data_IF_560175939651
#
_entry.id   IF_560175939651
#
_cell.length_a   1.000
_cell.length_b   1.000
_cell.length_c   1.000
_cell.angle_alpha   90.00
_cell.angle_beta   90.00
_cell.angle_gamma   90.00
#
_symmetry.space_group_name_H-M   'P 1'
#
loop_
_entity.id
_entity.type
_entity.pdbx_description
1 polymer ?
#
# COMPACT_ATOMS: atom_id res chain seq x y z
N UNK A 1 -26.87 -10.12 24.37
CA UNK A 1 -26.96 -8.79 24.64
C UNK A 1 -26.25 -7.64 23.34
N UNK A 2 -26.83 -6.44 23.17
CA UNK A 2 -26.85 -6.44 21.92
C UNK A 2 -25.13 -5.36 21.93
N UNK A 3 -24.60 -5.85 21.06
CA UNK A 3 -23.01 -5.13 20.97
C UNK A 3 -23.22 -4.04 20.24
N UNK A 4 -22.40 -2.53 20.31
CA UNK A 4 -22.18 -1.86 19.91
C UNK A 4 -21.39 -1.48 18.39
N UNK A 5 -21.95 -0.60 17.37
CA UNK A 5 -20.88 0.02 16.54
C UNK A 5 -20.03 0.64 16.75
N UNK A 6 -19.71 1.00 17.74
CA UNK A 6 -19.03 1.84 18.14
C UNK A 6 -17.54 1.15 18.56
N UNK A 7 -17.12 0.14 18.43
CA UNK A 7 -15.79 -0.94 18.86
C UNK A 7 -15.26 -0.77 17.30
N UNK A 8 -15.60 -0.78 15.95
CA UNK A 8 -15.38 -1.11 14.84
C UNK A 8 -14.47 0.05 14.34
N UNK A 9 -15.42 1.38 15.03
CA UNK A 9 -14.69 2.96 14.30
C UNK A 9 -13.59 3.23 15.46
N UNK A 10 -13.46 2.75 16.45
CA UNK A 10 -12.41 2.95 18.00
C UNK A 10 -10.88 2.40 16.99
N UNK A 11 -11.49 1.02 16.57
CA UNK A 11 -9.76 0.13 15.95
C UNK A 11 -9.59 0.86 14.37
N UNK A 12 -10.53 1.56 14.27
CA UNK A 12 -9.80 2.42 12.44
C UNK A 12 -9.29 3.86 12.73
N UNK A 13 -9.42 4.24 13.98
CA UNK A 13 -8.85 5.51 14.26
C UNK A 13 -7.50 5.76 15.17
N UNK A 14 -7.73 4.00 15.55
CA UNK A 14 -5.65 4.50 16.00
C UNK A 14 -5.09 4.00 14.91
N UNK A 15 -5.28 3.47 14.21
CA UNK A 15 -4.36 3.36 12.52
C UNK A 15 -3.59 4.63 12.27
N UNK A 16 -5.09 5.79 12.27
CA UNK A 16 -4.59 6.65 11.15
C UNK A 16 -3.65 7.78 12.26
N UNK A 17 -3.86 7.47 13.72
CA UNK A 17 -2.36 8.00 14.52
C UNK A 17 -1.36 7.79 14.16
N UNK A 18 -1.09 5.76 13.61
CA UNK A 18 -0.19 5.13 13.89
C UNK A 18 0.29 5.85 12.78
N UNK A 19 0.20 5.80 11.67
CA UNK A 19 0.65 6.60 9.81
C UNK A 19 1.20 7.92 10.21
N UNK A 20 0.15 8.93 11.21
CA UNK A 20 0.83 10.04 11.10
C UNK A 20 2.16 10.20 12.09
N UNK A 21 2.45 9.53 13.23
CA UNK A 21 3.20 9.48 13.86
C UNK A 21 4.59 9.13 12.79
N UNK A 22 4.82 8.35 12.02
CA UNK A 22 5.88 7.72 11.52
C UNK A 22 6.83 9.29 10.17
N UNK A 23 5.74 9.95 10.49
CA UNK A 23 6.45 11.43 9.11
C UNK A 23 6.98 12.03 10.65
N UNK A 24 6.83 12.00 11.03
CA UNK A 24 7.31 13.43 12.43
C UNK A 24 8.79 13.10 13.12
N UNK A 25 9.22 11.98 13.23
CA UNK A 25 9.95 11.52 14.07
C UNK A 25 11.41 11.18 13.71
N UNK A 26 12.05 11.04 12.21
CA UNK A 26 12.86 10.70 11.44
C UNK A 26 13.85 11.77 10.44
N UNK A 27 12.79 12.92 10.66
CA UNK A 27 13.95 14.20 10.23
C UNK A 27 15.40 14.60 11.20
N UNK A 28 15.99 14.06 11.35
CA UNK A 28 17.19 14.89 11.99
C UNK A 28 18.74 14.19 11.14
N UNK A 29 18.85 14.84 10.18
CA UNK A 29 20.45 15.76 10.61
C UNK A 29 20.70 16.26 9.04
N UNK A 30 21.58 17.48 9.28
CA UNK A 30 21.50 18.28 8.52
C UNK A 30 23.51 18.51 7.63
N UNK A 31 23.70 18.44 6.35
CA UNK A 31 24.57 18.00 5.86
C UNK A 31 25.25 19.80 5.97
N UNK A 32 26.62 19.84 6.51
CA UNK A 32 27.36 21.04 6.79
C UNK A 32 28.29 21.54 5.22
N UNK A 33 27.84 22.22 5.48
CA UNK A 33 28.47 23.23 3.73
C UNK A 33 30.40 23.56 4.33
N UNK A 34 30.82 22.86 2.75
CA UNK A 34 31.67 22.88 2.42
C UNK A 34 32.12 24.12 1.18
N UNK A 35 32.45 25.71 1.89
CA UNK A 35 33.03 26.55 0.74
C UNK A 35 33.85 26.50 0.22
N UNK A 36 34.65 26.46 -0.31
CA UNK A 36 36.24 27.53 -0.71
C UNK A 36 36.08 27.84 -2.53
N UNK A 37 36.34 29.24 -2.09
CA UNK A 37 36.24 30.36 -2.97
C UNK A 37 37.54 29.46 -4.29
N UNK A 38 37.73 30.17 -5.32
CA UNK A 38 37.92 31.41 -6.14
C UNK A 38 38.01 31.70 -7.27
N UNK A 39 37.39 31.99 -8.22
CA UNK A 39 37.49 33.35 -9.45
C UNK A 39 37.77 32.36 -10.77
N UNK A 40 37.64 32.73 -12.12
CA UNK A 40 38.13 33.99 -12.61
C UNK A 40 36.41 33.83 -13.68
N UNK A 41 35.18 34.26 -14.28
CA UNK A 41 35.55 35.91 -15.22
C UNK A 41 34.09 36.23 -15.21
N UNK A 42 34.62 37.52 -14.69
CA UNK A 42 32.61 38.80 -14.68
C UNK A 42 32.61 39.16 -15.84
N UNK A 43 31.16 39.19 -16.41
CA UNK A 43 30.57 40.38 -16.79
C UNK A 43 29.12 40.61 -16.50
N UNK A 44 29.15 41.58 -15.40
CA UNK A 44 27.87 42.18 -15.15
C UNK A 44 26.69 42.35 -16.11
N UNK A 45 25.95 42.34 -15.26
CA UNK A 45 24.64 42.96 -15.32
C UNK A 45 24.20 43.01 -13.50
N UNK A 46 23.75 43.79 -12.97
CA UNK A 46 23.32 44.61 -11.60
C UNK A 46 21.80 44.40 -10.92
N UNK A 47 21.28 44.00 -10.22
CA UNK A 47 20.26 44.46 -9.64
C UNK A 47 19.03 43.26 -10.07
N UNK A 48 19.08 42.19 -9.49
CA UNK A 48 17.53 41.42 -8.69
C UNK A 48 17.55 41.32 -7.08
N UNK A 49 16.55 41.63 -6.49
CA UNK A 49 16.47 41.78 -5.07
C UNK A 49 16.00 40.56 -4.76
N UNK A 50 17.81 39.44 -3.79
CA UNK A 50 17.22 37.96 -3.41
C UNK A 50 15.80 38.74 -2.47
N UNK A 51 15.16 37.93 -2.20
CA UNK A 51 14.07 38.16 -1.01
C UNK A 51 13.66 36.24 -0.94
N UNK A 52 13.93 35.44 -0.19
CA UNK A 52 13.58 34.15 0.26
C UNK A 52 11.98 34.40 0.75
N UNK A 53 11.11 33.65 0.62
CA UNK A 53 10.34 32.43 1.23
C UNK A 53 9.19 31.73 0.71
N UNK A 54 9.21 30.49 0.53
CA UNK A 54 7.80 29.94 0.56
C UNK A 54 6.74 30.48 0.28
N UNK A 55 6.35 30.19 -0.72
CA UNK A 55 4.70 30.44 -1.34
C UNK A 55 4.77 30.27 -2.59
N UNK A 56 3.87 29.33 -3.38
CA UNK A 56 3.47 29.08 -4.52
C UNK A 56 3.59 30.55 -5.30
N UNK A 57 4.29 30.44 -6.36
CA UNK A 57 4.07 31.75 -7.32
C UNK A 57 2.45 32.49 -7.82
N UNK A 58 2.65 33.69 -6.71
CA UNK A 58 1.90 34.13 -6.83
C UNK A 58 0.87 34.49 -8.59
N UNK A 59 -0.09 34.54 -8.34
CA UNK A 59 -0.66 34.35 -10.02
C UNK A 59 -0.11 35.27 -10.67
N UNK A 60 0.07 36.58 -9.74
CA UNK A 60 1.01 37.67 -10.91
C UNK A 60 2.34 37.69 -11.26
N UNK A 61 3.02 36.46 -10.65
CA UNK A 61 4.49 36.45 -11.23
C UNK A 61 3.95 35.12 -12.15
N UNK A 62 3.24 34.13 -12.13
CA UNK A 62 2.45 33.64 -12.96
C UNK A 62 2.35 34.39 -14.01
N UNK A 63 1.50 35.66 -14.36
CA UNK A 63 1.01 36.18 -15.43
C UNK A 63 2.17 37.63 -16.21
N UNK A 64 2.98 37.71 -15.16
CA UNK A 64 4.17 38.29 -15.75
C UNK A 64 5.20 37.58 -16.14
N UNK A 65 5.17 36.28 -15.99
CA UNK A 65 6.18 35.08 -17.10
C UNK A 65 5.51 34.67 -18.17
N UNK A 66 4.03 34.74 -17.81
CA UNK A 66 3.00 34.36 -19.29
C UNK A 66 3.25 35.56 -20.41
N UNK A 67 3.05 37.24 -19.96
CA UNK A 67 3.19 38.06 -20.56
C UNK A 67 4.86 38.24 -21.15
N UNK A 68 5.76 37.80 -20.52
CA UNK A 68 7.20 37.85 -20.82
C UNK A 68 7.27 36.78 -21.97
N UNK A 69 7.07 35.67 -21.80
CA UNK A 69 6.96 34.65 -22.95
C UNK A 69 5.91 34.88 -24.05
N UNK A 70 5.15 35.28 -23.38
CA UNK A 70 4.07 36.37 -25.06
C UNK A 70 4.48 36.97 -26.07
N UNK A 71 4.88 38.03 -24.78
CA UNK A 71 6.40 39.25 -25.55
C UNK A 71 7.72 38.46 -26.51
N UNK A 72 8.43 37.32 -26.13
CA UNK A 72 9.02 36.73 -26.64
C UNK A 72 8.64 35.86 -28.08
N UNK A 73 7.47 35.14 -27.55
CA UNK A 73 7.02 34.97 -29.07
C UNK A 73 6.90 35.64 -29.83
N UNK A 74 6.21 37.04 -29.36
CA UNK A 74 5.57 37.74 -30.95
C UNK A 74 7.21 38.53 -31.27
N UNK A 75 8.03 38.38 -30.35
CA UNK A 75 9.32 39.23 -31.43
C UNK A 75 9.88 37.86 -31.89
N UNK A 76 9.71 36.54 -31.69
CA UNK A 76 10.36 35.54 -32.87
C UNK A 76 9.44 34.60 -34.01
N UNK A 77 7.99 35.65 -34.01
CA UNK A 77 7.44 35.59 -34.94
C UNK A 77 7.43 37.00 -35.79
N UNK A 78 7.87 37.61 -35.53
CA UNK A 78 8.39 38.66 -36.62
C UNK A 78 9.87 38.36 -36.73
N UNK A 79 10.61 37.96 -36.01
CA UNK A 79 12.27 37.66 -36.83
C UNK A 79 12.01 36.34 -37.42
N UNK A 80 11.18 35.38 -38.23
CA UNK A 80 10.90 33.96 -39.09
C UNK A 80 9.43 34.41 -39.85
N UNK A 81 9.20 35.04 -40.49
CA UNK A 81 7.65 34.93 -41.14
C UNK A 81 7.79 33.46 -42.21
N UNK A 82 8.42 33.11 -42.42
CA UNK A 82 8.46 31.87 -43.20
C UNK A 82 8.47 30.99 -42.13
N UNK A 83 8.89 30.39 -41.14
CA UNK A 83 8.76 29.11 -40.25
C UNK A 83 7.39 28.95 -40.08
N UNK A 84 6.46 29.83 -39.82
CA UNK A 84 5.30 29.41 -39.37
C UNK A 84 4.46 28.76 -40.59
N UNK A 85 4.86 28.74 -41.29
CA UNK A 85 4.02 27.93 -42.55
C UNK A 85 4.15 26.25 -42.66
N UNK A 86 5.32 26.06 -41.89
CA UNK A 86 5.83 24.55 -42.06
C UNK A 86 6.01 23.63 -40.85
N UNK A 87 6.10 24.63 -39.36
CA UNK A 87 6.08 24.33 -37.79
C UNK A 87 4.90 23.72 -37.58
N UNK A 88 4.73 22.33 -38.32
CA UNK A 88 3.80 21.04 -37.88
C UNK A 88 2.87 21.39 -36.73
N UNK A 89 1.90 22.09 -36.67
CA UNK A 89 0.51 21.76 -35.57
C UNK A 89 1.20 20.49 -35.11
N UNK A 90 1.09 19.67 -35.79
CA UNK A 90 0.97 18.10 -35.39
C UNK A 90 2.53 17.89 -35.35
N UNK A 91 3.73 18.25 -35.21
CA UNK A 91 4.97 17.61 -34.76
C UNK A 91 5.12 18.29 -33.33
N UNK A 92 4.42 18.79 -33.08
CA UNK A 92 4.50 19.99 -31.66
C UNK A 92 3.62 19.06 -31.34
N UNK A 93 2.41 19.07 -31.70
CA UNK A 93 1.48 18.19 -30.86
C UNK A 93 2.19 16.73 -30.17
N UNK A 94 2.60 16.11 -30.98
CA UNK A 94 3.01 14.40 -30.90
C UNK A 94 4.48 14.90 -30.11
N UNK A 95 5.03 15.88 -30.11
CA UNK A 95 6.02 16.45 -28.97
C UNK A 95 5.67 16.36 -27.58
N UNK A 96 4.43 16.87 -27.86
CA UNK A 96 3.58 17.51 -26.62
C UNK A 96 3.14 16.39 -25.93
N UNK A 97 2.29 15.53 -26.55
CA UNK A 97 1.99 14.18 -26.62
C UNK A 97 2.74 12.68 -26.00
N UNK A 98 4.34 13.11 -26.52
CA UNK A 98 5.06 12.36 -26.20
C UNK A 98 5.97 12.65 -24.71
N UNK A 99 6.10 13.91 -24.56
CA UNK A 99 6.00 14.41 -23.43
C UNK A 99 5.02 14.24 -22.08
N UNK A 100 3.92 14.16 -22.59
CA UNK A 100 3.01 14.03 -21.69
C UNK A 100 2.74 12.23 -21.21
N UNK A 101 3.41 11.59 -22.00
CA UNK A 101 3.50 9.96 -22.08
C UNK A 101 4.42 9.47 -21.33
N UNK A 102 5.40 10.37 -21.41
CA UNK A 102 6.74 10.42 -20.40
C UNK A 102 6.55 10.73 -18.97
N UNK A 103 6.14 11.72 -19.20
CA UNK A 103 5.59 12.44 -17.79
C UNK A 103 4.82 11.53 -16.93
N UNK A 104 3.60 10.93 -17.75
CA UNK A 104 2.66 9.90 -17.26
C UNK A 104 3.44 8.32 -16.55
N UNK A 105 4.38 8.13 -17.59
CA UNK A 105 5.24 6.92 -17.08
C UNK A 105 6.13 7.11 -15.96
N UNK A 106 6.65 8.03 -15.80
CA UNK A 106 7.71 8.51 -14.49
C UNK A 106 6.84 8.51 -13.13
N UNK A 107 5.27 9.40 -13.34
CA UNK A 107 4.50 9.33 -11.95
C UNK A 107 4.15 7.82 -11.87
N UNK A 108 3.82 7.30 -13.03
CA UNK A 108 3.37 5.73 -12.80
C UNK A 108 4.29 5.02 -11.91
N UNK A 109 5.64 5.11 -12.31
CA UNK A 109 6.66 4.56 -11.96
C UNK A 109 7.22 4.78 -10.25
N UNK A 110 7.24 6.07 -10.64
CA UNK A 110 6.83 6.73 -9.21
C UNK A 110 5.82 5.82 -7.77
N UNK A 111 4.60 5.74 -8.71
CA UNK A 111 3.53 4.97 -7.84
C UNK A 111 3.93 3.77 -7.56
N UNK A 112 4.36 3.14 -8.69
CA UNK A 112 4.69 1.72 -8.36
C UNK A 112 6.04 1.60 -7.14
N UNK A 113 7.33 2.26 -7.12
CA UNK A 113 8.25 2.25 -5.87
C UNK A 113 6.98 2.49 -4.70
N UNK A 114 6.59 3.56 -4.44
CA UNK A 114 5.83 3.76 -3.31
C UNK A 114 4.76 2.26 -2.70
N UNK A 115 3.75 1.63 -3.98
CA UNK A 115 3.15 0.88 -3.78
C UNK A 115 3.10 -0.36 -5.11
N UNK A 116 3.57 -1.24 -4.57
CA UNK A 116 4.19 -1.94 -6.29
C UNK A 116 2.00 -2.77 -6.57
N UNK A 117 1.65 -2.41 -6.17
CA UNK A 117 0.44 -2.71 -6.48
C UNK A 117 -0.43 -1.77 -7.19
N UNK A 118 -0.11 -0.66 -7.26
CA UNK A 118 -0.54 0.90 -7.85
C UNK A 118 -0.70 0.78 -9.32
N UNK A 119 0.13 -0.35 -10.60
CA UNK A 119 -0.32 -0.33 -11.80
C UNK A 119 -1.30 -1.05 -12.22
N UNK A 120 -1.52 -1.86 -10.97
CA UNK A 120 -2.70 -3.27 -10.96
C UNK A 120 -4.36 -2.86 -10.84
N UNK A 121 -4.56 -1.72 -10.02
CA UNK A 121 -5.45 -0.93 -9.71
C UNK A 121 -6.12 0.18 -10.80
N UNK A 122 -5.01 0.34 -11.52
CA UNK A 122 -5.20 1.54 -12.88
C UNK A 122 -5.55 0.70 -13.85
N UNK A 123 -5.05 -0.52 -13.86
CA UNK A 123 -5.28 -0.97 -15.16
C UNK A 123 -6.51 -1.34 -15.38
N UNK A 124 -7.71 -1.58 -14.39
CA UNK A 124 -8.87 -2.36 -14.26
C UNK A 124 -9.83 -1.80 -15.36
N UNK A 125 -10.94 -1.81 -15.96
CA UNK A 125 -11.71 -1.30 -16.61
C UNK A 125 -12.91 -0.67 -16.43
N UNK A 126 -12.61 0.36 -16.60
CA UNK A 126 -14.00 1.53 -15.95
C UNK A 126 -15.68 0.70 -15.45
N UNK A 127 -16.10 -0.38 -16.27
CA UNK A 127 -16.85 -0.64 -16.00
C UNK A 127 -17.11 -2.03 -15.26
N UNK A 128 -15.51 -2.20 -14.52
CA UNK A 128 -15.31 -3.06 -13.75
C UNK A 128 -16.18 -3.38 -12.82
N UNK A 129 -16.34 -2.77 -11.88
CA UNK A 129 -17.04 -3.03 -10.93
C UNK A 129 -18.46 -3.03 -10.62
N UNK A 130 -19.08 -1.75 -11.94
CA UNK A 130 -20.45 -2.14 -12.47
C UNK A 130 -20.59 -4.13 -13.02
N UNK A 131 -19.51 -4.62 -13.75
CA UNK A 131 -19.70 -5.63 -14.42
C UNK A 131 -19.98 -7.06 -13.10
N UNK A 132 -18.81 -6.67 -12.76
CA UNK A 132 -19.21 -7.41 -11.23
C UNK A 132 -20.51 -7.50 -10.46
N UNK A 133 -20.99 -6.45 -10.56
CA UNK A 133 -22.42 -6.34 -9.55
C UNK A 133 -23.18 -6.74 -10.25
N UNK A 134 -23.13 -6.86 -12.02
CA UNK A 134 -24.51 -6.99 -12.51
C UNK A 134 -24.73 -8.61 -13.57
N UNK A 135 -23.32 -8.71 -13.70
CA UNK A 135 -23.01 -9.86 -15.00
C UNK A 135 -22.84 -11.00 -13.66
N UNK A 136 -23.44 -11.85 -13.22
CA UNK A 136 -22.82 -12.66 -12.52
C UNK A 136 -21.58 -14.17 -12.82
N UNK A 137 -21.99 -14.75 -14.32
CA UNK A 137 -21.52 -15.08 -14.72
C UNK A 137 -19.80 -14.51 -15.18
N UNK A 138 -19.60 -13.05 -15.36
CA UNK A 138 -19.01 -12.71 -15.70
C UNK A 138 -17.71 -12.34 -14.41
N UNK A 139 -18.73 -12.06 -12.95
CA UNK A 139 -17.69 -12.29 -11.78
C UNK A 139 -17.53 -13.65 -11.40
N UNK A 140 -18.10 -14.56 -11.83
CA UNK A 140 -17.24 -16.24 -11.39
C UNK A 140 -17.08 -16.54 -12.50
N UNK A 141 -16.31 -16.59 -13.42
CA UNK A 141 -14.90 -16.56 -14.11
C UNK A 141 -13.70 -15.32 -13.66
N UNK A 142 -14.45 -14.12 -13.62
CA UNK A 142 -13.07 -13.74 -13.25
C UNK A 142 -12.46 -14.31 -12.05
N UNK A 143 -13.74 -14.27 -10.59
CA UNK A 143 -12.49 -14.89 -9.82
C UNK A 143 -12.06 -16.62 -10.00
N UNK A 144 -12.58 -17.21 -10.74
CA UNK A 144 -12.60 -18.19 -10.91
C UNK A 144 -10.75 -18.17 -11.77
N UNK A 145 -10.85 -17.38 -12.61
CA UNK A 145 -9.48 -16.64 -13.43
C UNK A 145 -8.31 -16.29 -12.26
N UNK A 146 -8.65 -15.38 -11.43
CA UNK A 146 -7.67 -14.56 -10.23
C UNK A 146 -7.22 -15.68 -9.61
N UNK A 147 -7.84 -16.84 -9.07
CA UNK A 147 -7.58 -18.06 -8.09
C UNK A 147 -6.47 -19.02 -9.17
N UNK A 148 -6.81 -19.28 -10.20
CA UNK A 148 -5.68 -19.84 -11.50
C UNK A 148 -4.78 -18.84 -11.33
N UNK A 149 -4.32 -17.63 -11.76
CA UNK A 149 -3.52 -16.90 -11.25
C UNK A 149 -2.73 -17.08 -10.07
N UNK A 150 -3.22 -17.03 -9.29
CA UNK A 150 -2.50 -16.85 -7.85
C UNK A 150 -2.06 -17.97 -7.69
N UNK A 151 -1.88 -19.18 -8.20
CA UNK A 151 -1.60 -20.67 -8.34
C UNK A 151 -0.02 -20.78 -9.08
N UNK A 152 -0.57 -19.90 -10.52
CA UNK A 152 0.49 -20.25 -10.95
C UNK A 152 2.04 -19.79 -10.82
N UNK A 153 2.50 -21.19 -10.76
CA UNK A 153 3.55 -20.98 -10.80
C UNK A 153 4.48 -19.88 -11.97
N UNK A 154 4.17 -19.62 -13.30
CA UNK A 154 4.83 -19.40 -14.18
C UNK A 154 4.25 -17.69 -14.15
N UNK A 155 3.97 -17.22 -13.46
CA UNK A 155 3.68 -15.80 -13.34
C UNK A 155 4.78 -14.79 -12.39
N UNK A 156 4.51 -13.73 -12.39
CA UNK A 156 5.43 -13.13 -10.98
C UNK A 156 5.14 -12.75 -10.48
N UNK A 157 5.68 -13.07 -9.03
CA UNK A 157 5.05 -12.79 -7.31
C UNK A 157 4.49 -11.73 -7.52
N UNK A 158 4.82 -10.39 -8.11
CA UNK A 158 3.88 -9.17 -8.23
C UNK A 158 2.30 -9.70 -8.29
N UNK A 159 1.96 -10.09 -9.96
CA UNK A 159 1.03 -10.67 -10.71
C UNK A 159 0.10 -11.21 -9.60
N UNK A 160 0.78 -12.28 -9.09
CA UNK A 160 0.05 -13.55 -8.11
C UNK A 160 -0.15 -12.60 -6.63
N UNK A 161 0.42 -11.84 -6.29
CA UNK A 161 -0.20 -10.89 -5.43
C UNK A 161 -0.92 -9.82 -5.46
N UNK A 162 -1.28 -9.45 -7.27
CA UNK A 162 -2.12 -8.72 -7.15
C UNK A 162 -3.43 -8.72 -7.21
N UNK A 163 -3.22 -10.38 -7.97
CA UNK A 163 -4.64 -11.19 -8.71
C UNK A 163 -5.16 -12.03 -7.34
N UNK A 164 -4.33 -11.81 -5.57
CA UNK A 164 -4.96 -11.90 -4.25
C UNK A 164 -6.03 -10.84 -4.02
N UNK A 165 -5.09 -9.31 -4.05
CA UNK A 165 -5.89 -7.98 -4.12
C UNK A 165 -6.87 -8.07 -4.87
N UNK A 166 -6.76 -8.13 -5.75
CA UNK A 166 -7.91 -8.30 -6.88
C UNK A 166 -9.34 -9.16 -6.79
N UNK A 167 -9.43 -10.42 -6.08
CA UNK A 167 -9.99 -11.28 -5.65
C UNK A 167 -10.62 -10.81 -3.88
N UNK A 168 -9.89 -10.05 -3.12
CA UNK A 168 -10.17 -9.64 -2.17
C UNK A 168 -11.32 -8.54 -2.12
N UNK A 169 -11.35 -7.98 -3.24
CA UNK A 169 -11.41 -6.52 -3.72
C UNK A 169 -13.23 -6.62 -4.38
N UNK A 170 -13.09 -7.75 -5.37
CA UNK A 170 -13.92 -8.89 -5.74
C UNK A 170 -14.81 -8.96 -4.93
N UNK A 171 -14.94 -9.66 -3.71
CA UNK A 171 -15.23 -10.02 -2.50
C UNK A 171 -16.26 -8.95 -1.99
N UNK A 172 -15.55 -7.45 -1.04
CA UNK A 172 -15.81 -6.35 -0.86
C UNK A 172 -17.05 -6.06 -1.97
N UNK A 173 -16.74 -5.52 -3.13
CA UNK A 173 -18.06 -5.41 -4.47
C UNK A 173 -19.18 -6.19 -4.23
N UNK A 174 -18.82 -7.60 -4.23
CA UNK A 174 -19.80 -8.48 -4.08
C UNK A 174 -21.15 -8.11 -2.55
N UNK A 175 -19.85 -7.61 -1.31
CA UNK A 175 -20.56 -7.53 -0.65
C UNK A 175 -20.65 -8.99 0.22
N UNK A 176 -19.80 -9.71 0.12
CA UNK A 176 -19.36 -11.61 0.21
C UNK A 176 -18.66 -11.34 1.34
N UNK A 177 -18.68 -12.33 2.41
CA UNK A 177 -17.80 -12.77 3.28
C UNK A 177 -17.13 -13.51 3.47
N UNK A 178 -17.59 -14.41 2.60
CA UNK A 178 -16.46 -15.86 1.92
C UNK A 178 -17.21 -16.31 0.74
N UNK A 179 -15.89 -16.87 -0.27
CA UNK A 179 -15.86 -16.85 -1.37
C UNK A 179 -15.12 -18.23 -1.63
N UNK A 180 -15.48 -18.84 -2.38
CA UNK A 180 -15.27 -20.70 -2.55
C UNK A 180 -13.36 -20.59 -3.21
N UNK A 181 -13.47 -19.57 -4.00
CA UNK A 181 -12.34 -19.12 -4.82
C UNK A 181 -11.07 -17.99 -4.08
N UNK A 182 -11.66 -18.07 -2.70
CA UNK A 182 -10.55 -17.35 -1.95
C UNK A 182 -10.23 -17.96 -0.67
N UNK A 183 -9.52 -19.11 -0.59
CA UNK A 183 -9.68 -20.25 0.47
C UNK A 183 -8.10 -19.94 1.01
N UNK A 184 -8.12 -20.96 1.86
CA UNK A 184 -6.59 -21.39 2.39
C UNK A 184 -5.60 -21.42 1.46
N UNK A 185 -5.54 -21.96 0.09
CA UNK A 185 -4.27 -22.78 -0.97
C UNK A 185 -3.33 -21.32 -1.21
N UNK A 186 -5.04 -20.49 -1.60
CA UNK A 186 -4.66 -19.14 -2.45
C UNK A 186 -3.90 -17.87 -1.42
N UNK A 187 -4.13 -18.13 -0.05
CA UNK A 187 -3.85 -17.15 0.93
C UNK A 187 -2.28 -17.75 1.27
N UNK A 188 -2.25 -19.21 1.61
CA UNK A 188 -0.67 -19.84 2.03
C UNK A 188 0.30 -19.67 0.79
N UNK A 189 -0.37 -19.76 -0.49
CA UNK A 189 0.44 -19.74 -1.61
C UNK A 189 1.10 -17.64 -1.66
N UNK A 190 0.41 -17.25 -1.10
CA UNK A 190 0.77 -15.87 -0.88
C UNK A 190 2.00 -15.54 -0.30
N UNK A 191 1.46 -16.24 1.06
CA UNK A 191 2.57 -16.50 2.19
C UNK A 191 4.04 -17.25 2.08
N UNK A 192 4.03 -18.18 0.98
CA UNK A 192 5.18 -18.78 0.65
C UNK A 192 5.66 -18.13 0.02
N UNK A 193 5.18 -17.46 -1.22
CA UNK A 193 5.93 -15.96 -1.62
C UNK A 193 6.81 -15.00 -1.02
N UNK A 194 5.95 -14.79 -0.07
CA UNK A 194 6.77 -13.76 1.25
C UNK A 194 7.76 -14.28 1.78
N UNK A 195 7.80 -15.78 2.38
CA UNK A 195 8.55 -15.87 3.04
C UNK A 195 9.95 -16.26 1.88
N UNK A 196 10.03 -16.32 0.94
CA UNK A 196 11.03 -16.93 -0.38
C UNK A 196 11.42 -15.75 -0.70
N UNK A 197 10.74 -14.37 -0.67
CA UNK A 197 10.93 -13.44 -1.14
C UNK A 197 12.36 -12.38 -0.39
N UNK A 198 12.96 -12.07 -1.34
CA UNK A 198 13.88 -11.25 -1.24
C UNK A 198 14.09 -9.89 -1.03
N UNK A 199 12.86 -9.48 -1.55
CA UNK A 199 11.96 -8.10 -1.85
C UNK A 199 11.46 -7.83 -0.58
N UNK A 200 12.00 -7.12 0.47
CA UNK A 200 11.22 -6.67 1.44
C UNK A 200 9.82 -6.01 1.33
N UNK A 201 9.99 -5.16 0.84
CA UNK A 201 8.59 -4.35 0.40
C UNK A 201 7.66 -5.44 -0.24
N UNK A 202 7.73 -6.28 -1.44
CA UNK A 202 6.45 -7.13 -1.85
C UNK A 202 6.47 -7.87 -0.35
N UNK A 203 7.53 -8.43 0.33
CA UNK A 203 7.66 -9.74 1.86
C UNK A 203 6.14 -8.73 2.51
N UNK A 204 6.36 -7.15 2.89
CA UNK A 204 5.47 -6.61 3.59
C UNK A 204 4.38 -6.83 2.67
N UNK A 205 3.99 -6.08 1.97
CA UNK A 205 2.89 -6.17 1.41
C UNK A 205 1.90 -7.32 0.87
N UNK A 206 2.91 -8.36 0.67
CA UNK A 206 2.23 -10.06 0.85
C UNK A 206 1.71 -10.01 2.01
N UNK A 207 2.50 -9.91 3.49
CA UNK A 207 2.07 -10.23 4.20
C UNK A 207 0.69 -9.31 4.91
N UNK A 208 0.91 -8.00 4.62
CA UNK A 208 -0.21 -7.22 5.02
C UNK A 208 -1.76 -7.39 4.56
N UNK A 209 -1.65 -8.26 3.09
CA UNK A 209 -2.97 -8.29 2.45
C UNK A 209 -3.07 -9.43 2.83
N UNK A 210 -2.62 -10.66 3.20
CA UNK A 210 -2.99 -12.00 3.86
C UNK A 210 -3.64 -11.97 5.17
N UNK A 211 -2.68 -11.07 6.28
CA UNK A 211 -3.05 -10.97 7.63
C UNK A 211 -4.72 -9.98 7.74
N UNK A 212 -4.73 -9.61 6.49
CA UNK A 212 -6.63 -9.64 6.40
C UNK A 212 -7.63 -10.27 5.60
N UNK A 213 -7.05 -11.75 5.45
CA UNK A 213 -7.46 -12.74 4.83
C UNK A 213 -9.17 -12.98 6.03
N UNK A 214 -10.14 -13.45 5.32
CA UNK A 214 -11.51 -13.68 5.74
C UNK A 214 -11.09 -15.10 6.65
N UNK A 215 -10.11 -15.87 5.83
CA UNK A 215 -9.96 -17.20 5.44
C UNK A 215 -9.73 -17.94 7.11
N UNK A 216 -10.27 -18.33 7.63
CA UNK A 216 -10.51 -19.18 8.85
C UNK A 216 -9.88 -20.98 8.84
N UNK A 217 -8.34 -20.95 8.74
CA UNK A 217 -7.55 -22.24 9.25
C UNK A 217 -6.86 -22.24 10.25
N UNK A 218 -6.79 -23.27 10.83
CA UNK A 218 -5.50 -23.53 12.11
C UNK A 218 -4.12 -23.59 11.13
N UNK A 219 -3.71 -24.11 9.83
CA UNK A 219 -2.59 -23.65 9.34
C UNK A 219 -2.28 -22.10 9.28
N UNK A 220 -3.40 -21.52 9.08
CA UNK A 220 -2.70 -20.11 9.05
C UNK A 220 -1.85 -19.62 10.20
N UNK A 221 -2.83 -19.41 11.09
CA UNK A 221 -2.54 -19.24 12.42
C UNK A 221 -0.38 -20.12 12.53
N UNK A 222 -0.74 -21.15 12.64
CA UNK A 222 0.42 -21.66 12.17
C UNK A 222 1.58 -20.88 11.49
N UNK A 223 1.31 -20.89 10.40
CA UNK A 223 2.21 -19.57 9.70
C UNK A 223 2.53 -18.44 9.97
N UNK A 224 1.88 -17.72 10.55
CA UNK A 224 1.74 -16.43 11.35
C UNK A 224 2.89 -16.53 12.69
N UNK A 225 2.59 -17.91 13.30
CA UNK A 225 3.15 -17.85 14.74
C UNK A 225 5.07 -18.06 14.06
N UNK A 226 4.93 -18.88 13.01
CA UNK A 226 6.28 -19.22 12.65
C UNK A 226 6.85 -17.56 12.05
N UNK A 227 6.24 -16.64 11.52
CA UNK A 227 6.89 -15.29 10.83
C UNK A 227 7.16 -14.72 12.29
N UNK A 228 6.10 -14.66 13.17
CA UNK A 228 6.24 -13.84 14.31
C UNK A 228 7.43 -14.25 15.28
N UNK A 229 7.61 -15.44 15.20
CA UNK A 229 9.10 -16.28 15.92
C UNK A 229 10.23 -15.84 15.38
N UNK A 230 10.26 -16.21 14.23
CA UNK A 230 11.46 -16.94 13.07
C UNK A 230 11.99 -15.30 12.17
N UNK A 231 10.79 -14.81 11.91
CA UNK A 231 11.35 -13.32 10.79
C UNK A 231 12.69 -12.35 11.54
N UNK A 232 12.94 -11.46 10.56
CA UNK A 232 14.22 -10.88 10.98
C UNK A 232 13.21 -9.49 11.30
N UNK A 233 12.52 -9.28 10.66
CA UNK A 233 12.18 -7.61 10.56
C UNK A 233 10.85 -7.92 11.83
N UNK A 234 11.36 -6.44 12.75
CA UNK A 234 10.42 -6.66 14.01
C UNK A 234 8.81 -6.26 13.16
N UNK A 235 8.74 -5.15 12.32
CA UNK A 235 7.38 -4.87 11.72
C UNK A 235 6.87 -6.06 10.85
N UNK A 236 7.27 -6.92 10.15
CA UNK A 236 6.53 -8.33 9.71
C UNK A 236 5.89 -9.33 10.60
N UNK A 237 7.04 -9.50 12.32
CA UNK A 237 6.62 -9.87 13.63
C UNK A 237 4.96 -9.20 14.06
N UNK A 238 5.10 -7.90 13.89
CA UNK A 238 4.19 -6.99 14.49
C UNK A 238 2.84 -7.50 13.53
N UNK A 239 2.82 -7.58 11.60
CA UNK A 239 1.95 -8.03 11.31
C UNK A 239 1.76 -9.08 11.55
N UNK A 240 2.29 -10.12 11.32
CA UNK A 240 1.90 -12.06 11.99
C UNK A 240 1.30 -11.67 13.34
N UNK A 241 1.86 -11.00 14.57
CA UNK A 241 0.75 -11.00 15.34
C UNK A 241 -0.58 -10.61 15.20
N UNK A 242 -1.01 -9.40 14.53
CA UNK A 242 -2.10 -9.13 13.96
C UNK A 242 -2.72 -10.00 13.18
N UNK A 243 -2.42 -11.14 12.79
CA UNK A 243 -3.05 -11.86 11.34
C UNK A 243 -3.54 -13.04 12.70
N UNK A 244 -2.43 -13.35 13.65
CA UNK A 244 -2.78 -14.49 14.79
C UNK A 244 -4.02 -14.16 15.79
N UNK A 245 -4.29 -12.52 15.84
CA UNK A 245 -5.58 -12.32 16.83
C UNK A 245 -6.44 -11.74 15.74
N UNK A 246 -6.21 -11.73 14.67
CA UNK A 246 -7.46 -11.14 13.55
C UNK A 246 -8.10 -13.01 13.24
N UNK A 247 -7.20 -13.76 13.13
CA UNK A 247 -8.13 -15.13 13.10
C UNK A 247 -8.74 -15.35 14.52
N UNK A 248 -8.20 -15.04 15.74
CA UNK A 248 -8.90 -15.45 16.63
C UNK A 248 -10.33 -14.20 16.69
N UNK A 249 -10.23 -13.33 16.58
CA UNK A 249 -11.59 -12.19 16.49
C UNK A 249 -12.56 -13.21 15.31
N UNK A 250 -12.45 -13.28 14.27
CA UNK A 250 -12.80 -13.76 13.28
C UNK A 250 -13.91 -15.17 13.37
N UNK A 251 -12.80 -15.90 14.13
CA UNK A 251 -13.32 -17.10 14.81
C UNK A 251 -14.88 -16.82 15.85
N UNK A 252 -14.48 -16.10 16.67
CA UNK A 252 -15.73 -15.59 17.69
C UNK A 252 -16.95 -15.45 17.16
N UNK A 253 -17.19 -14.95 15.69
CA UNK A 253 -18.50 -14.91 15.32
C UNK A 253 -19.23 -16.18 14.71
N UNK A 254 -18.21 -16.60 14.06
CA UNK A 254 -19.00 -18.22 13.66
C UNK A 254 -18.19 -19.51 13.96
N UNK A 255 -17.05 -19.79 14.72
CA UNK A 255 -16.77 -20.87 15.02
C UNK A 255 -16.03 -21.25 16.24
N UNK A 256 -17.11 -21.59 17.59
CA UNK A 256 -16.87 -21.81 18.73
C UNK A 256 -15.42 -22.55 19.28
N UNK A 257 -15.51 -23.52 18.59
CA UNK A 257 -14.02 -24.85 18.83
C UNK A 257 -12.97 -23.97 18.02
N UNK A 258 -12.70 -23.64 17.07
CA UNK A 258 -11.90 -23.00 16.28
C UNK A 258 -11.02 -21.90 17.05
N UNK A 259 -12.23 -20.84 17.35
CA UNK A 259 -11.53 -20.39 18.27
C UNK A 259 -11.52 -20.24 19.53
N UNK A 260 -11.76 -21.42 20.17
CA UNK A 260 -11.33 -22.27 21.33
C UNK A 260 -9.33 -22.64 21.26
N UNK A 261 -9.54 -23.62 20.26
CA UNK A 261 -7.92 -23.59 19.72
C UNK A 261 -7.45 -22.93 19.51
N UNK A 262 -7.27 -21.64 18.80
CA UNK A 262 -6.76 -20.70 18.79
C UNK A 262 -6.52 -19.66 19.83
N UNK A 263 -7.34 -19.46 20.82
CA UNK A 263 -7.40 -18.64 21.83
C UNK A 263 -5.63 -19.92 22.88
N UNK A 264 -6.09 -21.02 22.99
CA UNK A 264 -5.23 -22.15 23.76
C UNK A 264 -3.98 -21.50 22.91
N UNK A 265 -3.84 -21.80 21.66
CA UNK A 265 -2.55 -21.27 21.30
C UNK A 265 -1.76 -19.99 21.11
N UNK A 266 -2.69 -18.79 21.48
CA UNK A 266 -2.19 -17.66 21.54
C UNK A 266 -1.84 -18.00 23.01
N UNK A 267 -2.45 -18.20 24.12
CA UNK A 267 -2.13 -18.10 25.40
C UNK A 267 -0.54 -19.11 25.73
N UNK A 268 -0.39 -19.99 25.26
CA UNK A 268 0.52 -20.93 24.76
C UNK A 268 1.57 -19.98 24.76
N UNK A 269 1.37 -19.55 23.85
CA UNK A 269 2.58 -18.83 22.63
C UNK A 269 3.18 -17.75 23.91
N UNK A 270 1.60 -17.09 24.35
CA UNK A 270 2.40 -16.24 25.50
C UNK A 270 2.96 -16.39 26.55
N UNK A 271 2.57 -17.28 27.24
CA UNK A 271 3.50 -18.08 28.08
C UNK A 271 4.51 -18.99 27.93
N UNK A 272 4.71 -19.35 27.30
CA UNK A 272 6.15 -20.25 27.06
C UNK A 272 6.91 -19.57 25.97
N UNK A 273 7.27 -18.40 25.37
CA UNK A 273 8.21 -17.68 24.68
C UNK A 273 8.96 -17.25 25.31
N UNK A 274 10.08 -17.45 25.05
CA UNK A 274 11.39 -16.58 25.80
C UNK A 274 12.17 -15.37 24.90
N UNK A 275 11.26 -15.37 23.75
CA UNK A 275 11.90 -14.07 22.82
C UNK A 275 10.89 -12.97 23.78
N UNK A 276 11.59 -12.19 23.70
CA UNK A 276 11.24 -10.69 24.27
C UNK A 276 9.93 -10.00 23.04
N UNK A 277 10.63 -10.17 21.91
CA UNK A 277 9.95 -9.47 21.07
C UNK A 277 8.95 -10.06 20.65
N UNK A 278 8.44 -10.92 20.40
CA UNK A 278 7.22 -12.02 20.55
C UNK A 278 6.22 -12.10 21.77
N UNK A 279 6.98 -11.80 22.93
CA UNK A 279 6.06 -11.50 24.10
C UNK A 279 5.74 -9.74 24.24
N UNK A 280 6.50 -8.96 23.68
CA UNK A 280 5.93 -7.62 23.54
C UNK A 280 4.74 -7.42 22.49
N UNK A 281 4.84 -7.95 21.37
CA UNK A 281 4.05 -7.57 20.12
C UNK A 281 2.83 -8.47 20.89
N UNK A 282 2.35 -9.71 21.34
CA UNK A 282 1.48 -10.00 22.31
C UNK A 282 0.96 -9.27 22.86
N UNK A 283 2.15 -8.89 23.83
CA UNK A 283 1.73 -7.59 24.84
C UNK A 283 0.52 -6.52 24.48
N UNK A 284 1.87 -5.99 23.38
CA UNK A 284 1.16 -4.50 22.86
C UNK A 284 -0.43 -4.76 22.28
N UNK A 285 -0.60 -6.01 21.73
CA UNK A 285 -1.77 -6.18 20.50
C UNK A 285 -2.89 -6.36 21.44
N UNK A 286 -3.02 -7.64 22.74
CA UNK A 286 -3.68 -8.03 23.65
C UNK A 286 -3.63 -7.14 24.34
N UNK A 287 -3.40 -5.74 24.61
CA UNK A 287 -3.72 -4.47 25.31
C UNK A 287 -4.26 -3.98 26.67
N UNK A 288 -5.01 -5.16 27.25
CA UNK A 288 -5.32 -5.12 28.63
C UNK A 288 -6.01 -6.84 29.26
N UNK A 289 -5.44 -7.12 30.48
CA UNK A 289 -5.67 -8.28 31.42
C UNK A 289 -7.01 -8.86 31.07
N UNK A 290 -8.02 -7.99 30.03
CA UNK A 290 -9.15 -8.36 29.87
C UNK A 290 -9.28 -9.61 28.66
N UNK A 291 -8.42 -9.39 28.17
CA UNK A 291 -8.30 -9.96 27.14
C UNK A 291 -7.50 -11.57 27.05
N UNK A 292 -6.34 -11.24 27.74
CA UNK A 292 -6.23 -12.76 28.27
C UNK A 292 -7.65 -13.41 29.07
N UNK A 293 -7.81 -12.65 29.87
CA UNK A 293 -8.93 -13.50 30.69
C UNK A 293 -10.05 -14.09 29.76
N UNK A 294 -10.55 -12.77 28.80
CA UNK A 294 -11.84 -13.93 27.98
C UNK A 294 -11.31 -14.73 27.19
N UNK A 295 -10.26 -14.58 26.65
CA UNK A 295 -9.11 -16.04 26.21
C UNK A 295 -9.59 -17.31 26.95
N UNK A 296 -8.53 -16.61 28.23
CA UNK A 296 -8.89 -18.16 29.62
C UNK A 296 -10.16 -18.67 29.57
N UNK A 297 -11.40 -17.68 30.05
CA UNK A 297 -12.45 -18.24 30.09
C UNK A 297 -13.25 -19.02 28.92
N UNK A 298 -12.56 -18.58 27.88
CA UNK A 298 -13.16 -19.43 26.50
C UNK A 298 -12.72 -20.29 26.65
N UNK A 299 -11.04 -20.69 27.03
CA UNK A 299 -10.60 -21.89 27.10
C UNK A 299 -10.79 -22.93 28.10
N UNK A 300 -11.60 -22.52 29.19
CA UNK A 300 -11.83 -23.26 30.30
C UNK A 300 -12.94 -23.84 30.57
N UNK A 301 -14.24 -23.02 29.78
CA UNK A 301 -15.57 -23.28 29.89
C UNK A 301 -16.02 -24.44 30.36
#
# INVERSE_FOLDING_TARGET
>A
MPISKGSFAIALASIAVAISCYGAFFKSAPLVAHQLDTEILQQSVKDLPKNSHDSPPSITELHNKISALQRQVANLNLQNPTANKVQNTDEFKELVLAVLVEKEQEEVEKMREENPLYGFYADLPQDYELRIKSEPEYAKKVTAQLREQILNPNLADIDRLAALSQLQMNMYILNKSKMPEYDFEVVDNILDLAENSTDDKFKIQAIEVTTQSPVLDYRLAERFTSLLKQDSNDYIRRLAGQGLLAQYYQAQDSQNEYSKQIAQHILSLYQNTSDSTVKSVLNDMMGNESLLEEMRKHTEG
#
